data_IF_510747642193
#
_entry.id   IF_510747642193
#
_cell.length_a   1.000
_cell.length_b   1.000
_cell.length_c   1.000
_cell.angle_alpha   90.00
_cell.angle_beta   90.00
_cell.angle_gamma   90.00
#
_symmetry.space_group_name_H-M   'P 1'
#
loop_
_entity.id
_entity.type
_entity.pdbx_description
1 polymer ?
#
# COMPACT_ATOMS: atom_id res chain seq x y z
N UNK A 1 -0.56 31.23 -14.40
CA UNK A 1 -0.96 29.80 -14.68
C UNK A 1 -1.05 28.99 -14.06
N UNK A 2 -1.71 28.60 -12.90
CA UNK A 2 -1.63 28.08 -12.09
C UNK A 2 -1.69 26.57 -12.55
N UNK A 3 -0.91 26.00 -12.20
CA UNK A 3 -0.44 24.58 -12.16
C UNK A 3 -1.28 23.92 -11.32
N UNK A 4 -2.64 23.31 -12.10
CA UNK A 4 -3.31 22.16 -11.17
C UNK A 4 -2.54 21.16 -10.72
N UNK A 5 -2.31 20.98 -9.81
CA UNK A 5 -1.08 20.03 -8.76
C UNK A 5 -2.65 18.81 -8.89
N UNK A 6 -2.57 18.00 -9.79
CA UNK A 6 -3.41 16.88 -9.88
C UNK A 6 -4.19 16.28 -8.31
N UNK A 7 -4.63 16.85 -7.68
CA UNK A 7 -5.58 15.93 -6.80
C UNK A 7 -5.34 14.68 -6.47
N UNK A 8 -4.55 14.41 -5.66
CA UNK A 8 -3.94 12.80 -5.52
C UNK A 8 -4.55 12.22 -3.88
N UNK A 9 -6.07 11.82 -4.23
CA UNK A 9 -6.64 11.52 -3.39
C UNK A 9 -6.49 10.33 -2.57
N UNK A 10 -5.09 9.37 -2.81
CA UNK A 10 -4.57 9.07 -1.97
C UNK A 10 -3.72 9.42 -1.09
N UNK A 11 -3.42 10.49 -1.16
CA UNK A 11 -2.56 11.41 0.04
C UNK A 11 -3.11 11.87 1.02
N UNK A 12 -4.54 11.61 0.94
CA UNK A 12 -5.78 12.54 1.63
C UNK A 12 -6.27 11.39 2.94
N UNK A 13 -5.55 12.13 4.06
CA UNK A 13 -5.72 10.55 5.15
C UNK A 13 -7.38 10.33 5.21
N UNK A 14 -8.43 11.68 5.62
CA UNK A 14 -9.41 11.93 6.07
C UNK A 14 -10.45 10.52 4.64
N UNK A 15 -10.13 11.44 3.72
CA UNK A 15 -10.42 10.16 2.69
C UNK A 15 -10.32 9.11 2.84
N UNK A 16 -8.92 8.21 3.10
CA UNK A 16 -8.32 7.33 3.18
C UNK A 16 -8.95 6.53 4.30
N UNK A 17 -8.77 7.16 5.56
CA UNK A 17 -9.81 6.82 6.60
C UNK A 17 -11.32 6.50 6.81
N UNK A 18 -11.72 7.00 5.70
CA UNK A 18 -13.32 6.95 5.53
C UNK A 18 -13.63 5.81 5.12
N UNK A 19 -12.75 5.17 3.83
CA UNK A 19 -12.41 4.33 2.62
C UNK A 19 -12.46 3.09 3.16
N UNK A 20 -11.46 2.91 3.79
CA UNK A 20 -10.84 1.53 4.69
C UNK A 20 -10.55 1.57 6.19
N UNK A 21 -10.56 0.51 6.55
CA UNK A 21 -9.97 0.31 8.10
C UNK A 21 -9.05 -0.74 7.98
N UNK A 22 -7.82 -0.56 8.76
CA UNK A 22 -7.37 -0.78 9.77
C UNK A 22 -7.09 -1.37 10.54
N UNK A 23 -6.21 -3.09 10.89
CA UNK A 23 -5.95 -3.72 12.06
C UNK A 23 -4.53 -3.43 12.41
N UNK A 24 -4.49 -3.22 12.98
CA UNK A 24 -2.89 -2.69 13.77
C UNK A 24 -1.83 -4.23 14.18
N UNK A 25 -3.13 -4.65 14.26
CA UNK A 25 -2.62 -6.55 15.33
C UNK A 25 -2.64 -7.39 14.39
N UNK A 26 -2.99 -7.25 13.46
CA UNK A 26 -3.16 -8.64 11.84
C UNK A 26 -2.30 -8.28 11.24
N UNK A 27 -2.07 -6.19 10.97
CA UNK A 27 -1.72 -6.19 9.41
C UNK A 27 -2.83 -6.07 8.09
N UNK A 28 -3.52 -6.42 8.56
CA UNK A 28 -4.77 -6.53 7.57
C UNK A 28 -5.89 -5.04 7.49
N UNK A 29 -6.28 -4.81 6.19
CA UNK A 29 -6.71 -3.38 5.38
C UNK A 29 -7.88 -3.83 4.94
N UNK A 30 -9.46 -3.74 5.44
CA UNK A 30 -10.49 -4.12 5.05
C UNK A 30 -11.10 -2.26 4.14
N UNK A 31 -12.02 -3.01 3.13
CA UNK A 31 -12.82 -1.80 2.34
C UNK A 31 -13.95 -1.65 3.82
N UNK A 32 -14.04 -0.39 3.75
CA UNK A 32 -15.27 0.26 4.48
C UNK A 32 -16.24 0.17 3.13
N UNK A 33 -17.67 0.74 3.83
CA UNK A 33 -19.18 1.29 3.30
C UNK A 33 -18.47 2.53 2.53
N UNK A 34 -18.89 2.67 1.24
CA UNK A 34 -19.18 3.76 -0.07
C UNK A 34 -20.45 4.78 0.04
N UNK A 35 -20.46 5.58 0.24
CA UNK A 35 -21.87 6.40 -0.86
C UNK A 35 -21.66 6.82 -1.93
N UNK A 36 -23.03 7.50 -3.19
CA UNK A 36 -22.53 7.62 -4.23
C UNK A 36 -21.61 8.37 -4.45
N UNK A 37 -21.39 9.40 -3.50
CA UNK A 37 -20.42 10.56 -3.86
C UNK A 37 -19.28 10.11 -4.38
N UNK A 38 -19.02 8.67 -3.99
CA UNK A 38 -17.26 8.60 -4.25
C UNK A 38 -17.24 7.67 -4.99
N UNK A 39 -18.17 8.14 -6.14
CA UNK A 39 -18.42 7.42 -7.61
C UNK A 39 -18.47 8.13 -8.59
N UNK A 40 -18.66 8.18 -10.00
CA UNK A 40 -19.18 8.92 -10.82
C UNK A 40 -19.93 8.00 -12.20
N UNK A 41 -20.64 8.40 -12.73
CA UNK A 41 -21.65 7.93 -13.74
C UNK A 41 -20.67 7.01 -14.85
N UNK A 42 -20.77 6.05 -15.23
CA UNK A 42 -20.26 5.15 -15.89
C UNK A 42 -20.71 4.34 -17.54
N UNK A 43 -20.36 4.60 -18.15
CA UNK A 43 -20.77 4.11 -19.60
C UNK A 43 -22.21 4.84 -20.28
N UNK A 44 -22.36 4.18 -21.20
CA UNK A 44 -23.61 5.12 -22.01
C UNK A 44 -24.70 4.07 -22.32
N UNK A 45 -25.82 4.44 -22.88
CA UNK A 45 -27.01 3.74 -23.65
C UNK A 45 -27.57 2.59 -22.49
N UNK A 46 -27.91 0.99 -23.01
CA UNK A 46 -27.59 -0.26 -22.06
C UNK A 46 -26.39 -0.35 -20.98
N UNK A 47 -25.57 -0.04 -21.64
CA UNK A 47 -24.38 -0.25 -20.35
C UNK A 47 -23.90 0.96 -19.46
N UNK A 48 -25.05 1.91 -19.32
CA UNK A 48 -24.85 2.83 -18.05
C UNK A 48 -24.76 2.33 -17.00
N UNK A 49 -24.45 2.97 -15.89
CA UNK A 49 -24.57 2.27 -14.38
C UNK A 49 -23.91 3.87 -13.42
N UNK A 50 -25.76 4.16 -13.03
CA UNK A 50 -25.26 5.24 -12.32
C UNK A 50 -24.39 5.15 -10.41
N UNK A 51 -23.42 6.51 -10.21
CA UNK A 51 -23.42 6.25 -9.23
C UNK A 51 -23.70 5.59 -8.15
N UNK A 52 -24.76 5.63 -7.73
CA UNK A 52 -25.61 4.78 -6.92
C UNK A 52 -25.70 3.06 -7.04
N UNK A 53 -25.59 3.04 -8.27
CA UNK A 53 -25.40 1.44 -8.68
C UNK A 53 -24.21 0.93 -8.60
N UNK A 54 -23.45 1.92 -8.54
CA UNK A 54 -21.75 1.41 -8.71
C UNK A 54 -21.56 1.49 -6.81
N UNK A 55 -22.06 2.14 -6.27
CA UNK A 55 -22.08 2.33 -4.63
C UNK A 55 -22.84 0.72 -4.61
N UNK A 56 -23.98 0.43 -4.74
CA UNK A 56 -24.92 -0.42 -3.97
C UNK A 56 -23.77 -2.10 -4.53
N UNK A 57 -23.34 -1.71 -5.56
CA UNK A 57 -22.68 -3.37 -6.16
C UNK A 57 -21.51 -2.95 -5.23
N UNK A 58 -20.81 -2.04 -5.16
CA UNK A 58 -19.33 -2.00 -4.28
C UNK A 58 -19.74 -2.68 -2.90
N UNK A 59 -20.68 -2.07 -2.62
CA UNK A 59 -21.09 -2.22 -0.90
C UNK A 59 -21.61 -3.76 -0.75
N UNK A 60 -22.19 -4.37 -1.78
CA UNK A 60 -22.29 -6.20 -1.88
C UNK A 60 -21.08 -6.68 -1.86
N UNK A 61 -20.21 -6.48 -2.70
CA UNK A 61 -19.15 -7.41 -3.46
C UNK A 61 -18.02 -6.69 -2.73
N UNK A 62 -17.81 -5.69 -2.25
CA UNK A 62 -16.15 -5.30 -1.62
C UNK A 62 -16.30 -5.22 -0.11
N UNK A 63 -17.43 -4.49 0.24
CA UNK A 63 -17.40 -3.95 1.74
C UNK A 63 -17.35 -5.12 2.58
N UNK A 64 -16.20 -4.75 3.48
CA UNK A 64 -15.97 -5.63 4.49
C UNK A 64 -14.68 -6.90 3.84
N UNK A 65 -14.15 -6.86 3.19
CA UNK A 65 -13.57 -7.38 2.15
C UNK A 65 -11.60 -7.22 2.58
N UNK A 66 -10.81 -7.99 2.80
CA UNK A 66 -9.34 -7.57 2.61
C UNK A 66 -9.44 -6.93 1.07
N UNK A 67 -8.77 -6.07 1.45
CA UNK A 67 -7.85 -5.26 0.24
C UNK A 67 -6.93 -5.54 -0.70
N UNK A 68 -5.94 -5.36 0.59
CA UNK A 68 -4.80 -5.67 0.05
C UNK A 68 -3.93 -7.05 0.06
N UNK A 69 -4.38 -7.71 -0.72
CA UNK A 69 -4.13 -9.45 -0.48
C UNK A 69 -3.09 -10.12 -1.74
N UNK A 70 -2.98 -9.23 -2.64
CA UNK A 70 -2.18 -9.71 -4.12
C UNK A 70 -0.68 -9.37 -3.76
N UNK A 71 -0.27 -10.90 -3.43
CA UNK A 71 2.01 -10.48 -3.71
C UNK A 71 2.46 -9.23 -4.80
N UNK A 72 3.20 -8.69 -4.59
CA UNK A 72 4.10 -8.47 -5.84
C UNK A 72 5.87 -8.12 -5.47
N UNK A 73 6.20 -9.13 -6.59
CA UNK A 73 7.06 -9.43 -6.51
C UNK A 73 8.39 -7.83 -7.01
N UNK A 74 8.81 -7.18 -6.54
CA UNK A 74 10.04 -6.27 -7.12
C UNK A 74 10.61 -6.48 -8.52
N UNK A 75 11.14 -6.22 -9.34
CA UNK A 75 12.37 -6.31 -10.36
C UNK A 75 13.53 -6.88 -9.03
N UNK A 76 14.52 -7.71 -9.34
CA UNK A 76 15.42 -8.24 -8.46
C UNK A 76 15.13 -8.36 -6.78
N UNK A 77 14.48 -8.06 -7.12
CA UNK A 77 13.76 -8.52 -4.98
C UNK A 77 13.77 -10.26 -5.02
N UNK A 78 14.25 -10.16 -3.89
CA UNK A 78 13.63 -11.62 -2.90
C UNK A 78 13.18 -11.66 -2.59
N UNK A 79 12.40 -10.86 -1.82
CA UNK A 79 10.61 -10.72 -1.15
C UNK A 79 9.94 -10.09 -1.75
N UNK A 80 8.59 -10.38 -1.55
CA UNK A 80 6.91 -10.29 -2.20
C UNK A 80 6.78 -8.92 -0.77
N UNK A 81 5.29 -8.10 -1.38
CA UNK A 81 4.95 -7.25 -0.53
C UNK A 81 3.80 -7.37 -1.32
N UNK A 82 2.72 -7.19 0.18
CA UNK A 82 1.04 -6.85 -0.36
C UNK A 82 0.74 -5.44 -1.20
N UNK A 83 -0.28 -5.65 -2.53
CA UNK A 83 -0.55 -4.42 -3.24
C UNK A 83 -1.98 -4.65 -3.26
N UNK A 84 -3.26 -3.78 -3.50
CA UNK A 84 -4.25 -3.66 -3.58
C UNK A 84 -4.81 -2.33 -4.59
N UNK A 85 -5.68 -2.36 -5.42
CA UNK A 85 -5.96 -1.22 -6.75
C UNK A 85 -7.33 -1.06 -5.74
N UNK A 86 -7.24 0.83 -5.53
CA UNK A 86 -8.65 1.26 -4.84
C UNK A 86 -8.86 2.59 -6.56
N UNK A 87 -10.32 2.55 -6.39
CA UNK A 87 -10.65 3.53 -6.98
C UNK A 87 -11.39 4.51 -6.49
N UNK A 88 -11.00 6.06 -6.71
CA UNK A 88 -11.89 6.69 -6.39
C UNK A 88 -12.28 8.00 -7.27
N UNK A 89 -13.54 8.09 -7.87
CA UNK A 89 -14.37 8.98 -8.68
C UNK A 89 -13.88 8.71 -9.94
N UNK A 90 -13.76 7.68 -10.39
CA UNK A 90 -13.12 7.05 -11.52
C UNK A 90 -12.09 7.00 -12.00
N UNK A 91 -10.80 7.71 -11.27
CA UNK A 91 -9.49 7.32 -10.82
C UNK A 91 -9.00 6.32 -9.83
N UNK A 92 -8.18 5.25 -10.62
CA UNK A 92 -7.65 4.02 -10.27
C UNK A 92 -6.37 3.90 -9.56
N UNK A 93 -5.94 3.81 -8.36
CA UNK A 93 -4.31 4.08 -8.14
C UNK A 93 -4.04 2.02 -7.51
N UNK A 94 -2.48 1.77 -7.97
CA UNK A 94 -2.38 0.62 -7.16
C UNK A 94 -1.65 1.04 -6.16
N UNK A 95 -1.75 0.78 -5.21
CA UNK A 95 -1.01 0.66 -3.50
C UNK A 95 -0.75 0.10 -3.16
N UNK A 96 0.44 -0.20 -1.93
CA UNK A 96 1.45 -0.92 -1.49
C UNK A 96 0.65 -0.81 -0.10
N UNK A 97 0.35 -2.08 0.71
CA UNK A 97 0.06 -2.35 1.30
C UNK A 97 0.47 -1.73 3.24
N UNK A 98 1.79 -1.76 3.23
CA UNK A 98 2.49 -1.23 4.21
C UNK A 98 2.78 -0.11 4.06
N UNK A 99 2.52 0.71 3.26
CA UNK A 99 2.52 2.56 3.21
C UNK A 99 0.81 3.08 3.71
N UNK A 100 0.20 2.07 3.27
CA UNK A 100 -1.48 2.21 3.74
C UNK A 100 -2.01 2.56 5.33
N UNK A 101 -1.11 1.17 5.14
CA UNK A 101 -1.24 0.59 6.93
C UNK A 101 -0.09 1.64 7.55
N UNK A 102 0.72 2.16 7.26
CA UNK A 102 1.72 3.09 7.97
C UNK A 102 0.58 4.40 7.75
N UNK A 103 0.35 4.81 7.19
CA UNK A 103 -0.68 6.08 6.67
C UNK A 103 -1.95 6.24 7.35
N UNK A 104 -2.53 4.94 7.39
CA UNK A 104 -3.81 4.79 8.24
C UNK A 104 -3.55 4.73 9.87
N UNK A 105 -2.68 4.28 10.24
CA UNK A 105 -2.37 4.32 11.56
C UNK A 105 -1.63 5.48 12.37
N UNK A 106 -0.75 6.35 11.52
CA UNK A 106 -0.11 7.41 11.76
C UNK A 106 -0.88 8.77 11.19
N UNK A 107 -1.44 8.90 10.44
CA UNK A 107 -2.37 9.99 9.63
C UNK A 107 -1.24 10.95 9.22
N UNK A 108 -0.25 10.06 8.80
CA UNK A 108 0.75 11.18 7.68
C UNK A 108 1.41 9.52 6.82
N UNK A 109 2.58 10.74 5.76
CA UNK A 109 3.10 9.38 5.07
C UNK A 109 4.69 9.96 5.71
N UNK A 110 5.55 8.98 5.47
CA UNK A 110 7.64 9.60 5.96
C UNK A 110 7.41 10.32 5.48
N UNK A 111 8.17 11.50 6.46
CA UNK A 111 8.81 12.68 5.70
C UNK A 111 10.61 12.33 4.78
N UNK A 112 10.35 12.75 3.70
CA UNK A 112 11.70 12.18 2.61
C UNK A 112 12.97 12.78 3.48
N UNK A 113 13.89 12.23 3.31
CA UNK A 113 14.32 11.33 2.72
C UNK A 113 13.76 9.46 3.20
N UNK A 114 12.83 9.63 4.37
CA UNK A 114 12.11 8.56 4.57
C UNK A 114 11.27 7.76 3.64
N UNK A 115 11.86 6.27 4.28
CA UNK A 115 10.89 5.28 3.91
C UNK A 115 10.02 4.25 4.85
N UNK A 116 8.76 3.66 4.12
CA UNK A 116 8.64 2.21 5.41
C UNK A 116 9.77 1.13 5.17
N UNK A 117 10.04 0.50 6.39
CA UNK A 117 10.67 -0.92 6.02
C UNK A 117 9.98 -2.09 6.87
N UNK A 118 10.29 -3.41 6.44
CA UNK A 118 9.57 -4.19 7.15
C UNK A 118 10.68 -4.52 8.05
N UNK A 119 11.37 -4.69 9.78
CA UNK A 119 11.57 -4.90 10.55
C UNK A 119 12.22 -6.13 9.91
N UNK A 120 11.14 -7.26 10.30
CA UNK A 120 11.35 -8.93 9.98
C UNK A 120 11.77 -9.08 8.80
N UNK A 121 11.45 -7.67 7.76
CA UNK A 121 12.28 -8.27 6.41
C UNK A 121 11.08 -9.62 5.81
N UNK A 122 9.50 -9.45 6.08
CA UNK A 122 8.93 -9.93 5.61
C UNK A 122 7.87 -9.21 5.03
N UNK A 123 7.98 -8.56 3.56
CA UNK A 123 7.15 -7.41 3.03
C UNK A 123 5.66 -7.69 3.20
N UNK A 124 5.18 -9.23 3.41
CA UNK A 124 4.06 -9.71 3.29
C UNK A 124 3.46 -9.10 5.11
N UNK A 125 4.10 -9.30 6.37
CA UNK A 125 3.54 -8.74 7.39
C UNK A 125 3.46 -7.38 7.86
N UNK A 126 2.40 -6.40 7.55
CA UNK A 126 2.08 -5.60 7.37
C UNK A 126 1.73 -4.81 8.81
N UNK A 127 1.56 -5.89 9.94
CA UNK A 127 1.42 -5.44 11.81
C UNK A 127 2.46 -4.20 12.04
N UNK A 128 1.71 -3.08 12.50
CA UNK A 128 2.39 -2.03 12.76
C UNK A 128 3.61 -1.98 13.55
N UNK A 129 3.75 -3.21 14.77
CA UNK A 129 4.55 -3.03 15.65
C UNK A 129 5.83 -3.76 14.16
N UNK A 130 6.00 -4.10 13.28
CA UNK A 130 6.69 -4.44 12.26
C UNK A 130 7.13 -3.51 11.16
N UNK A 131 6.72 -1.93 11.36
CA UNK A 131 6.34 -1.04 10.59
C UNK A 131 7.43 -0.07 11.19
N UNK A 132 8.51 0.63 10.42
CA UNK A 132 9.42 1.62 10.33
C UNK A 132 9.66 2.53 9.88
N UNK A 133 10.02 3.80 10.05
CA UNK A 133 10.27 5.02 9.25
C UNK A 133 12.06 4.03 9.49
N UNK A 134 12.75 4.55 8.63
CA UNK A 134 13.67 3.71 7.51
C UNK A 134 14.44 4.58 6.56
N UNK A 135 15.90 5.06 6.59
CA UNK A 135 16.61 5.91 5.54
C UNK A 135 17.05 4.87 4.72
N UNK A 136 17.49 4.94 3.35
CA UNK A 136 18.00 4.39 2.68
C UNK A 136 18.97 3.36 2.81
N UNK A 137 20.04 4.23 3.66
CA UNK A 137 20.81 3.33 4.43
C UNK A 137 20.45 2.15 5.56
N UNK A 138 19.93 2.49 6.27
CA UNK A 138 19.12 1.31 6.67
C UNK A 138 18.69 0.41 6.52
N UNK A 139 17.42 0.77 5.42
CA UNK A 139 16.86 -0.10 4.48
C UNK A 139 17.96 -0.97 4.15
N UNK A 140 19.25 -0.39 3.28
CA UNK A 140 20.29 -1.14 2.94
C UNK A 140 20.68 -2.51 3.98
N UNK A 141 20.70 -1.59 5.23
CA UNK A 141 21.25 -2.94 6.27
C UNK A 141 20.33 -3.88 6.61
N UNK A 142 19.18 -3.55 6.50
CA UNK A 142 18.29 -4.85 6.36
C UNK A 142 18.05 -5.68 5.68
N UNK A 143 18.68 -5.94 4.68
CA UNK A 143 18.85 -6.89 3.55
C UNK A 143 19.29 -8.41 4.13
N UNK A 144 18.80 -9.26 3.65
CA UNK A 144 19.72 -10.49 4.05
C UNK A 144 21.08 -10.96 3.35
N UNK A 145 22.04 -11.63 3.85
CA UNK A 145 23.13 -11.78 3.63
C UNK A 145 23.16 -12.37 1.65
N UNK A 146 23.76 -11.79 0.91
CA UNK A 146 23.81 -12.46 -0.17
C UNK A 146 23.80 -14.28 -0.15
N UNK A 147 23.70 -14.89 -1.09
CA UNK A 147 23.90 -16.11 -1.30
C UNK A 147 25.19 -16.28 -2.11
N UNK A 148 25.68 -15.23 -2.45
CA UNK A 148 27.07 -15.18 -2.72
C UNK A 148 28.36 -14.99 -1.93
N UNK A 149 27.74 -14.92 -0.40
CA UNK A 149 28.74 -13.89 0.53
C UNK A 149 29.46 -15.27 0.93
N UNK A 150 30.07 -15.74 1.24
CA UNK A 150 30.96 -16.87 1.56
C UNK A 150 31.94 -16.63 2.94
N UNK A 151 31.65 -15.10 3.26
CA UNK A 151 32.28 -15.14 4.69
C UNK A 151 31.07 -15.13 5.93
N UNK A 152 30.27 -15.04 5.63
CA UNK A 152 29.04 -15.33 6.31
C UNK A 152 28.42 -13.65 7.09
N UNK A 153 29.30 -12.82 6.57
CA UNK A 153 29.32 -11.55 7.04
C UNK A 153 29.08 -10.41 6.54
N UNK A 154 28.03 -9.61 6.48
CA UNK A 154 27.49 -8.48 5.73
C UNK A 154 28.59 -7.56 5.06
N UNK A 155 28.71 -7.29 3.80
CA UNK A 155 29.97 -6.36 3.38
C UNK A 155 31.56 -7.08 4.01
N UNK A 156 31.71 -8.47 4.26
CA UNK A 156 32.80 -8.93 4.43
C UNK A 156 33.21 -10.03 3.42
N UNK A 157 34.40 -9.59 2.38
CA UNK A 157 34.37 -10.99 1.27
C UNK A 157 36.13 -11.23 2.02
N UNK A 158 36.16 -12.61 1.64
CA UNK A 158 37.68 -13.01 1.44
C UNK A 158 38.68 -12.91 0.26
N UNK A 159 39.69 -12.47 0.51
CA UNK A 159 41.08 -12.28 -0.57
C UNK A 159 41.13 -13.80 -0.41
N UNK A 160 40.59 -14.15 -2.31
CA UNK A 160 41.37 -15.46 -2.47
C UNK A 160 42.63 -14.47 -2.95
N UNK A 161 43.63 -15.57 -2.25
CA UNK A 161 45.67 -15.58 -2.88
C UNK A 161 45.03 -16.04 -4.55
#
# INVERSE_FOLDING_TARGET
MTTDTEYKWWEDWELMDRLLSYDPETGIIYAKERSECDFEDRGSGSSFISAKGLASKYNKDTCGRHMFNRRRKPPRATYYYLVGSMSYKGHSKQLQAHRVAFFLYHKRYPVFPLTIDHINRNGCDNRIVNLREATPKEQSTNTSISKANTSGVKGVSFLTA
#
